data_IF_042439240816
#
_entry.id   IF_042439240816
#
_cell.length_a   1.000
_cell.length_b   1.000
_cell.length_c   1.000
_cell.angle_alpha   90.00
_cell.angle_beta   90.00
_cell.angle_gamma   90.00
#
_symmetry.space_group_name_H-M   'P 1'
#
loop_
_entity.id
_entity.type
_entity.pdbx_description
1 polymer ?
#
# COMPACT_ATOMS: atom_id res chain seq x y z
N UNK A 1 7.15 -17.84 -2.34
CA UNK A 1 7.17 -16.89 -2.16
C UNK A 1 7.03 -15.99 -1.11
N UNK A 2 8.12 -15.09 -0.22
CA UNK A 2 7.71 -14.73 0.68
C UNK A 2 7.39 -13.04 0.83
N UNK A 3 6.97 -12.55 -0.33
CA UNK A 3 6.61 -11.21 -0.55
C UNK A 3 5.98 -11.29 -1.96
N UNK A 4 5.14 -10.63 -2.27
CA UNK A 4 3.96 -10.13 -3.38
C UNK A 4 3.94 -8.43 -3.07
N UNK A 5 4.65 -7.67 -4.30
CA UNK A 5 5.09 -6.28 -4.02
C UNK A 5 3.58 -5.81 -5.56
N UNK A 6 3.01 -5.33 -5.82
CA UNK A 6 1.72 -4.91 -6.64
C UNK A 6 1.99 -3.57 -6.95
N UNK A 7 2.40 -3.07 -8.09
CA UNK A 7 2.32 -1.30 -8.62
C UNK A 7 1.43 -1.49 -10.20
N UNK A 8 0.49 -2.21 -9.95
CA UNK A 8 -0.31 -2.09 -11.35
C UNK A 8 -1.48 -1.63 -11.56
N UNK A 9 -2.46 -0.98 -12.41
CA UNK A 9 -3.87 -0.35 -12.35
C UNK A 9 -4.94 -1.39 -11.78
N UNK A 10 -4.92 -2.54 -11.20
CA UNK A 10 -6.15 -3.72 -11.02
C UNK A 10 -4.99 -4.63 -10.22
N UNK A 11 -4.67 -4.19 -9.40
CA UNK A 11 -4.30 -5.17 -8.53
C UNK A 11 -4.55 -6.63 -8.00
N UNK A 12 -6.44 -6.35 -7.54
CA UNK A 12 -7.46 -6.79 -7.15
C UNK A 12 -7.58 -8.33 -8.07
N UNK A 13 -7.11 -8.31 -9.07
CA UNK A 13 -6.85 -9.47 -9.96
C UNK A 13 -6.18 -10.30 -9.59
N UNK A 14 -4.98 -10.23 -9.18
CA UNK A 14 -3.45 -10.85 -8.23
C UNK A 14 -3.99 -11.66 -7.45
N UNK A 15 -4.76 -11.39 -6.42
CA UNK A 15 -4.99 -11.79 -4.91
C UNK A 15 -5.63 -12.76 -5.24
N UNK A 16 -5.98 -13.82 -5.64
CA UNK A 16 -6.25 -15.12 -5.47
C UNK A 16 -4.60 -16.11 -6.06
N UNK A 17 -3.79 -15.25 -6.95
CA UNK A 17 -2.85 -16.15 -7.54
C UNK A 17 -1.70 -15.48 -6.59
N UNK A 18 -1.75 -14.43 -5.95
CA UNK A 18 -0.36 -14.17 -4.40
C UNK A 18 -1.25 -15.48 -3.31
N UNK A 19 -2.35 -15.36 -3.33
CA UNK A 19 -2.62 -16.60 -2.05
C UNK A 19 -2.18 -17.52 -2.64
N UNK A 20 -2.35 -18.10 -3.52
CA UNK A 20 -1.76 -19.46 -3.72
C UNK A 20 0.27 -19.44 -4.14
N UNK A 21 0.89 -18.29 -4.50
CA UNK A 21 1.88 -18.35 -4.35
C UNK A 21 2.82 -17.60 -3.41
N UNK A 22 2.44 -17.21 -2.17
CA UNK A 22 2.55 -17.05 -1.21
C UNK A 22 2.93 -18.03 0.08
N UNK A 23 3.45 -17.62 1.09
CA UNK A 23 3.93 -18.72 2.36
C UNK A 23 2.72 -18.15 3.33
N UNK A 24 2.95 -19.24 4.52
CA UNK A 24 1.91 -18.91 5.38
C UNK A 24 2.96 -17.75 6.45
N UNK A 25 1.83 -16.69 6.33
CA UNK A 25 2.62 -15.15 7.07
C UNK A 25 3.32 -13.98 6.12
N UNK A 26 3.57 -15.20 4.87
CA UNK A 26 4.20 -13.98 4.15
C UNK A 26 3.10 -12.47 3.46
N UNK A 27 3.98 -11.49 2.63
CA UNK A 27 3.02 -9.78 2.55
C UNK A 27 2.92 -10.26 1.15
N UNK A 28 1.60 -9.62 1.05
CA UNK A 28 1.23 -9.06 -0.39
C UNK A 28 0.83 -7.18 0.17
N UNK A 29 1.54 -6.77 -0.72
CA UNK A 29 1.48 -5.30 -0.80
C UNK A 29 1.27 -4.36 -1.78
N UNK A 30 0.37 -3.55 -1.86
CA UNK A 30 0.06 -2.83 -3.16
C UNK A 30 -0.32 -1.35 -2.85
N UNK A 31 0.76 -1.03 -3.82
CA UNK A 31 0.49 0.74 -4.49
C UNK A 31 -0.42 1.41 -5.30
N UNK A 32 -1.32 2.07 -4.75
CA UNK A 32 -2.44 2.45 -5.41
C UNK A 32 -2.66 3.86 -5.58
N UNK A 33 -2.70 4.45 -6.49
CA UNK A 33 -2.90 6.23 -6.89
C UNK A 33 -4.10 6.66 -6.09
N UNK A 34 -5.68 5.80 -6.29
CA UNK A 34 -6.69 6.66 -5.93
C UNK A 34 -7.41 5.56 -4.78
N UNK A 35 -8.12 6.14 -4.07
CA UNK A 35 -9.09 5.94 -3.05
C UNK A 35 -10.17 4.50 -3.55
N UNK A 36 -11.01 4.73 -4.56
CA UNK A 36 -11.46 3.78 -5.45
C UNK A 36 -10.50 2.34 -5.55
N UNK A 37 -9.14 2.66 -6.06
CA UNK A 37 -8.82 1.54 -6.01
C UNK A 37 -8.44 1.00 -5.04
N UNK A 38 -8.30 1.71 -3.61
CA UNK A 38 -8.09 1.41 -2.71
C UNK A 38 -9.24 0.27 -1.84
N UNK A 39 -10.42 1.11 -2.11
CA UNK A 39 -11.41 -0.02 -1.80
C UNK A 39 -11.75 -1.06 -2.81
N UNK A 40 -11.59 -1.23 -3.98
CA UNK A 40 -11.85 -2.50 -4.58
C UNK A 40 -10.70 -3.49 -3.99
N UNK A 41 -9.41 -2.89 -3.82
CA UNK A 41 -8.67 -3.93 -3.34
C UNK A 41 -8.51 -4.68 -2.10
N UNK A 42 -9.35 -3.81 -1.03
CA UNK A 42 -9.90 -4.04 0.60
C UNK A 42 -10.90 -5.23 0.25
N UNK A 43 -11.82 -4.04 -0.40
CA UNK A 43 -13.08 -5.84 -0.72
C UNK A 43 -12.80 -6.77 -1.38
N UNK A 44 -11.87 -6.78 -2.09
CA UNK A 44 -11.19 -8.11 -2.49
C UNK A 44 -10.15 -8.92 -1.52
N UNK A 45 -9.48 -8.39 -0.55
CA UNK A 45 -9.00 -8.68 0.23
C UNK A 45 -10.13 -9.55 1.29
N UNK A 46 -10.89 -8.83 1.31
CA UNK A 46 -12.09 -9.53 2.64
C UNK A 46 -12.69 -10.20 1.95
N UNK A 47 -13.30 -10.36 0.66
CA UNK A 47 -14.20 -11.44 -0.01
C UNK A 47 -12.98 -12.96 0.09
N UNK A 48 -12.06 -12.99 -0.77
CA UNK A 48 -11.08 -13.86 -1.37
C UNK A 48 -10.76 -14.48 0.56
N UNK A 49 -10.79 -13.56 1.50
CA UNK A 49 -10.13 -14.41 2.54
C UNK A 49 -9.16 -14.48 2.53
N UNK A 50 -8.57 -15.74 3.37
CA UNK A 50 -6.70 -16.29 3.71
C UNK A 50 -6.17 -15.30 4.15
N UNK A 51 -6.09 -13.70 4.07
CA UNK A 51 -5.26 -12.96 4.57
C UNK A 51 -5.65 -12.24 5.65
N UNK A 52 -4.83 -11.78 6.30
CA UNK A 52 -5.72 -10.64 7.13
C UNK A 52 -5.97 -9.37 7.14
N UNK A 53 -6.67 -8.80 7.94
CA UNK A 53 -7.26 -7.54 7.47
C UNK A 53 -6.49 -6.61 7.08
N UNK A 54 -6.83 -5.89 5.88
CA UNK A 54 -5.76 -4.52 5.16
C UNK A 54 -5.25 -3.66 6.21
N UNK A 55 -4.12 -3.39 6.03
CA UNK A 55 -3.14 -2.25 7.07
C UNK A 55 -3.77 -1.44 5.43
N UNK A 56 -4.19 0.08 5.55
CA UNK A 56 -4.10 0.88 5.09
C UNK A 56 -3.30 2.04 5.41
N UNK A 57 -2.87 2.65 4.39
CA UNK A 57 -1.81 4.17 5.00
C UNK A 57 -1.70 4.97 3.73
N UNK A 58 -1.37 5.93 3.33
CA UNK A 58 -0.32 6.91 2.84
C UNK A 58 0.68 7.49 3.68
N UNK A 59 1.50 8.43 2.93
CA UNK A 59 2.71 9.20 3.36
C UNK A 59 3.01 10.66 3.06
N UNK A 60 2.89 11.28 4.07
CA UNK A 60 3.04 12.48 3.80
C UNK A 60 4.39 13.41 3.88
N UNK A 61 5.63 13.36 2.93
CA UNK A 61 6.56 13.93 2.93
C UNK A 61 6.49 15.44 3.61
N UNK A 62 7.02 15.60 4.64
CA UNK A 62 6.75 17.28 4.55
C UNK A 62 8.69 17.52 4.83
N UNK A 63 8.82 18.36 3.96
CA UNK A 63 10.66 18.30 3.60
C UNK A 63 10.76 19.91 4.30
N UNK A 64 11.77 19.97 4.94
CA UNK A 64 12.57 21.52 5.81
C UNK A 64 14.05 22.06 4.98
N UNK A 65 13.79 23.34 4.90
CA UNK A 65 14.25 23.81 4.51
C UNK A 65 15.10 24.18 5.74
N UNK A 66 16.96 23.84 5.69
CA UNK A 66 18.15 24.20 6.49
C UNK A 66 19.06 24.89 5.78
N UNK A 67 18.99 26.46 6.33
CA UNK A 67 20.57 26.99 5.42
C UNK A 67 20.41 28.22 6.81
N UNK A 68 21.83 27.92 7.29
CA UNK A 68 21.94 29.02 8.58
C UNK A 68 21.23 28.92 9.62
N UNK A 69 20.96 30.50 10.05
CA UNK A 69 19.31 30.76 11.26
C UNK A 69 18.36 30.38 10.75
N UNK A 70 18.20 29.96 8.71
CA UNK A 70 16.76 29.97 8.37
C UNK A 70 16.15 28.50 8.33
N UNK A 71 15.45 28.45 9.32
CA UNK A 71 14.70 26.55 9.24
C UNK A 71 13.46 27.13 9.40
N UNK A 72 12.85 26.33 8.65
CA UNK A 72 11.18 26.48 7.81
C UNK A 72 10.74 25.34 6.91
N UNK A 73 9.40 25.05 6.84
CA UNK A 73 9.25 24.27 6.02
C UNK A 73 9.42 24.28 4.32
N UNK A 74 9.05 23.63 3.01
CA UNK A 74 9.52 24.11 1.97
C UNK A 74 7.85 24.61 2.04
N UNK A 75 7.95 25.64 0.78
CA UNK A 75 6.65 26.35 0.63
C UNK A 75 5.59 25.43 -0.04
N UNK A 76 6.04 24.52 -1.19
CA UNK A 76 5.23 23.33 -2.08
C UNK A 76 5.49 22.00 -1.68
N UNK A 77 4.51 21.35 -1.23
CA UNK A 77 4.39 19.83 -1.37
C UNK A 77 3.66 19.10 -1.83
N UNK A 78 4.22 17.90 -2.68
CA UNK A 78 3.27 16.85 -3.35
C UNK A 78 2.30 16.49 -1.74
N UNK A 79 1.13 17.12 -1.91
CA UNK A 79 0.44 16.41 -0.58
C UNK A 79 0.28 14.50 -0.68
N UNK A 80 0.72 13.68 -1.32
CA UNK A 80 0.17 12.30 -1.49
C UNK A 80 0.60 11.83 -2.55
N UNK A 81 1.48 11.20 -2.70
CA UNK A 81 2.22 9.93 -3.68
C UNK A 81 1.25 8.94 -4.05
N UNK A 82 0.93 7.81 -3.45
CA UNK A 82 0.13 6.73 -3.51
C UNK A 82 -0.34 5.85 -1.82
N UNK A 83 -1.86 5.28 -2.02
CA UNK A 83 -1.65 4.67 -0.43
C UNK A 83 -1.18 3.47 -0.49
N UNK A 84 -0.88 2.79 0.23
CA UNK A 84 0.18 1.51 0.30
C UNK A 84 -0.88 0.49 1.71
N UNK A 85 -1.46 -0.49 0.57
CA UNK A 85 -2.07 -1.40 1.15
C UNK A 85 -1.26 -2.99 1.64
N UNK A 86 -1.31 -3.13 2.99
CA UNK A 86 -0.55 -4.42 3.52
C UNK A 86 -1.41 -5.43 4.10
N UNK A 87 -1.49 -6.59 3.68
CA UNK A 87 -1.71 -7.94 4.24
C UNK A 87 -1.18 -8.81 4.04
N UNK A 88 -1.03 -9.78 5.22
CA UNK A 88 -0.45 -10.82 5.36
C UNK A 88 -0.99 -12.46 4.92
N UNK A 89 -0.35 -13.05 4.23
CA UNK A 89 -1.32 -14.67 4.04
C UNK A 89 -1.83 -15.32 5.38
N UNK A 90 -2.33 -16.11 6.44
CA UNK A 90 -2.85 -16.27 7.29
C UNK A 90 -2.12 -17.89 6.96
N UNK A 91 -2.40 -18.42 6.24
CA UNK A 91 -2.20 -20.36 5.75
C UNK A 91 -2.21 -20.17 4.32
#
# INVERSE_FOLDING_TARGET
VDRVVLDLPEPWHVVPHAAQALVPGGILLSYLPSTIQVKQMVDRVEEDGGFTAPEVFEVMHRPWHVKGQSVRPVQWMFSHSAFLIVCRKIS
#
